data_IF_975608433555
#
_entry.id   IF_975608433555
#
_cell.length_a   1.000
_cell.length_b   1.000
_cell.length_c   1.000
_cell.angle_alpha   90.00
_cell.angle_beta   90.00
_cell.angle_gamma   90.00
#
_symmetry.space_group_name_H-M   'P 1'
#
loop_
_entity.id
_entity.type
_entity.pdbx_description
1 polymer ?
#
# COMPACT_ATOMS: atom_id res chain seq x y z
N UNK A 1 0.89 -17.57 10.98
CA UNK A 1 -0.90 -16.88 10.38
C UNK A 1 -1.31 -17.21 12.26
N UNK A 2 -1.56 -15.89 12.87
CA UNK A 2 -2.54 -16.09 13.77
C UNK A 2 -3.82 -15.78 13.47
N UNK A 3 -4.94 -16.55 13.74
CA UNK A 3 -6.35 -16.81 13.82
C UNK A 3 -7.21 -15.91 15.00
N UNK A 4 -5.90 -15.04 15.35
CA UNK A 4 -6.72 -14.06 16.42
C UNK A 4 -7.07 -12.92 15.83
N UNK A 5 -8.32 -12.46 16.51
CA UNK A 5 -8.97 -11.18 16.24
C UNK A 5 -8.32 -10.11 16.35
N UNK A 6 -7.82 -8.43 15.83
CA UNK A 6 -6.91 -7.77 16.49
C UNK A 6 -8.67 -7.56 17.28
N UNK A 7 -8.67 -7.32 18.48
CA UNK A 7 -9.07 -6.89 19.71
C UNK A 7 -8.98 -5.63 19.81
N UNK A 8 -9.64 -4.73 19.95
CA UNK A 8 -9.38 -3.37 20.33
C UNK A 8 -9.93 -2.83 21.77
N UNK A 9 -9.29 -3.80 23.00
CA UNK A 9 -9.22 -2.98 24.04
C UNK A 9 -9.73 -3.11 25.43
N UNK A 10 -11.18 -4.21 25.49
CA UNK A 10 -11.94 -4.12 26.84
C UNK A 10 -11.79 -5.63 26.96
N UNK A 11 -11.32 -6.53 26.75
CA UNK A 11 -11.27 -7.91 26.79
C UNK A 11 -10.01 -8.42 27.21
N UNK A 12 -9.63 -8.91 28.87
CA UNK A 12 -8.24 -9.05 29.25
C UNK A 12 -8.16 -11.01 28.11
N UNK A 13 -7.25 -10.73 27.05
CA UNK A 13 -6.21 -11.52 26.44
C UNK A 13 -6.30 -12.86 27.38
N UNK A 14 -6.58 -13.76 26.36
CA UNK A 14 -6.73 -15.30 27.12
C UNK A 14 -5.55 -15.79 27.05
N UNK A 15 -4.77 -16.62 27.79
CA UNK A 15 -3.28 -17.63 27.94
C UNK A 15 -3.29 -18.18 26.51
N UNK A 16 -3.72 -18.73 26.18
CA UNK A 16 -4.12 -19.20 24.78
C UNK A 16 -3.57 -18.10 23.56
N UNK A 17 -4.31 -17.08 23.52
CA UNK A 17 -4.23 -15.53 22.54
C UNK A 17 -3.07 -15.07 23.15
N UNK A 18 -2.26 -15.30 24.49
CA UNK A 18 -1.00 -14.92 24.45
C UNK A 18 0.32 -15.79 23.72
N UNK A 19 -0.06 -16.81 23.65
CA UNK A 19 0.60 -17.78 23.29
C UNK A 19 0.79 -17.80 21.89
N UNK A 20 -0.68 -17.08 21.35
CA UNK A 20 -0.37 -17.36 19.64
C UNK A 20 -0.34 -15.68 19.12
N UNK A 21 -0.27 -14.85 20.17
CA UNK A 21 0.81 -13.73 19.72
C UNK A 21 2.09 -13.54 19.58
N UNK A 22 2.49 -14.28 20.48
CA UNK A 22 3.57 -14.48 21.18
C UNK A 22 4.72 -15.46 19.79
N UNK A 23 3.87 -16.01 19.42
CA UNK A 23 4.35 -17.29 17.98
C UNK A 23 4.39 -16.39 17.34
N UNK A 24 3.21 -15.97 16.70
CA UNK A 24 3.37 -14.68 15.72
C UNK A 24 4.15 -13.59 15.69
N UNK A 25 4.88 -13.24 16.99
CA UNK A 25 5.83 -12.38 17.17
C UNK A 25 7.21 -12.54 16.62
N UNK A 26 7.35 -14.19 17.13
CA UNK A 26 8.11 -14.49 16.80
C UNK A 26 8.79 -14.55 15.51
N UNK A 27 7.68 -14.97 14.53
CA UNK A 27 8.03 -15.80 13.46
C UNK A 27 7.59 -14.26 12.40
N UNK A 28 7.01 -13.40 12.86
CA UNK A 28 7.85 -12.11 12.23
C UNK A 28 9.00 -11.58 12.58
N UNK A 29 10.13 -11.64 13.72
CA UNK A 29 10.69 -11.01 14.22
C UNK A 29 11.53 -12.04 13.56
N UNK A 30 12.20 -12.99 12.89
CA UNK A 30 13.06 -13.99 11.77
C UNK A 30 12.58 -13.47 10.71
N UNK A 31 11.81 -12.39 10.12
CA UNK A 31 11.30 -11.79 8.88
C UNK A 31 12.70 -10.64 8.85
N UNK A 32 13.15 -10.89 7.44
CA UNK A 32 14.22 -8.92 7.23
C UNK A 32 12.64 -8.11 6.95
N UNK A 33 12.05 -7.48 8.40
CA UNK A 33 11.15 -6.36 8.12
C UNK A 33 11.68 -5.24 8.59
N UNK A 34 11.60 -4.24 8.27
CA UNK A 34 12.32 -2.67 8.89
C UNK A 34 11.18 -2.07 8.74
N UNK A 35 10.66 -1.61 9.80
CA UNK A 35 9.66 -0.69 9.97
C UNK A 35 9.96 0.86 10.40
N UNK A 36 9.87 1.85 9.52
CA UNK A 36 9.81 2.67 9.65
C UNK A 36 9.16 3.92 9.94
N UNK A 37 8.49 4.25 11.12
CA UNK A 37 7.05 5.33 11.29
C UNK A 37 7.13 6.95 11.64
N UNK A 38 8.98 7.55 10.90
CA UNK A 38 9.16 8.59 11.50
C UNK A 38 8.97 9.35 9.62
N UNK A 39 8.86 10.44 9.54
CA UNK A 39 8.64 11.70 8.22
C UNK A 39 10.16 11.41 8.22
N UNK A 40 9.92 11.33 6.56
CA UNK A 40 10.61 10.39 5.55
C UNK A 40 11.15 11.98 4.58
N UNK A 41 12.19 12.39 4.04
CA UNK A 41 12.60 13.16 2.75
C UNK A 41 12.90 11.68 1.79
N UNK A 42 12.75 12.31 0.54
CA UNK A 42 13.27 11.73 -0.79
C UNK A 42 14.93 11.16 -0.76
N UNK A 43 15.09 11.79 -0.60
CA UNK A 43 16.92 11.51 0.07
C UNK A 43 17.10 10.91 1.38
N UNK A 44 16.61 10.85 2.24
CA UNK A 44 16.24 9.81 3.12
C UNK A 44 16.18 8.36 3.02
N UNK A 45 14.73 8.42 1.88
CA UNK A 45 14.22 7.16 1.50
C UNK A 45 15.29 6.72 0.58
N UNK A 46 16.04 7.57 -0.45
CA UNK A 46 16.73 6.88 -1.21
C UNK A 46 18.24 6.11 -0.42
N UNK A 47 18.94 6.75 0.45
CA UNK A 47 20.11 6.30 1.35
C UNK A 47 19.25 5.38 2.00
N UNK A 48 18.23 5.23 2.36
CA UNK A 48 17.83 3.86 2.97
C UNK A 48 17.98 2.60 2.15
N UNK A 49 17.20 2.99 0.81
CA UNK A 49 17.37 2.04 -0.60
C UNK A 49 18.88 1.48 -0.42
N UNK A 50 19.69 2.20 -0.63
CA UNK A 50 20.94 2.49 -1.09
C UNK A 50 21.55 0.90 -0.39
N UNK A 51 21.67 1.57 1.20
CA UNK A 51 21.95 0.68 2.09
C UNK A 51 21.17 -1.35 2.20
N UNK A 52 20.21 -1.06 1.94
CA UNK A 52 19.06 -2.24 2.20
C UNK A 52 20.13 -3.06 0.55
N UNK A 53 20.11 -2.50 -0.09
CA UNK A 53 20.07 -2.81 -1.59
C UNK A 53 21.41 -3.69 -1.73
N UNK A 54 22.58 -3.39 -0.73
CA UNK A 54 23.56 -4.01 -0.48
C UNK A 54 23.72 -5.05 -0.09
N UNK A 55 22.66 -5.60 0.35
CA UNK A 55 22.24 -6.88 1.00
C UNK A 55 21.62 -7.88 -0.08
N UNK A 56 21.10 -7.59 -1.18
CA UNK A 56 20.36 -8.09 -2.03
C UNK A 56 19.42 -7.23 -2.52
N UNK A 57 18.52 -7.95 -3.43
CA UNK A 57 16.74 -7.39 -3.72
C UNK A 57 16.06 -6.44 -2.81
N UNK A 58 15.63 -5.29 -2.39
CA UNK A 58 14.78 -4.80 -1.47
C UNK A 58 13.83 -4.49 -2.30
N UNK A 59 12.85 -4.27 -1.20
CA UNK A 59 11.15 -4.23 -1.55
C UNK A 59 11.06 -3.13 -0.64
N UNK A 60 10.18 -2.39 -0.89
CA UNK A 60 9.87 -0.77 0.19
C UNK A 60 8.66 -0.58 -0.57
N UNK A 61 7.79 -1.08 0.79
CA UNK A 61 6.78 0.19 0.79
C UNK A 61 6.37 1.53 1.73
N UNK A 62 5.87 2.62 0.53
CA UNK A 62 5.44 4.05 1.20
C UNK A 62 4.24 4.21 1.44
N UNK A 63 3.59 4.34 2.48
CA UNK A 63 2.91 4.69 2.79
C UNK A 63 2.35 5.94 2.84
N UNK A 64 2.18 7.07 2.58
CA UNK A 64 1.72 7.11 1.39
C UNK A 64 2.40 8.58 0.52
N UNK A 65 2.60 8.83 -0.61
CA UNK A 65 3.34 9.84 -1.12
C UNK A 65 3.37 11.06 -0.84
N UNK A 66 2.12 11.73 -0.04
CA UNK A 66 1.90 13.06 0.06
C UNK A 66 2.41 13.28 1.20
N UNK A 67 3.11 11.97 2.07
CA UNK A 67 4.00 12.30 3.70
C UNK A 67 5.15 12.36 3.07
N UNK A 68 6.23 12.24 1.87
CA UNK A 68 7.20 12.23 1.40
C UNK A 68 7.83 13.77 1.91
N UNK A 69 8.43 14.06 2.47
CA UNK A 69 8.78 15.52 2.84
C UNK A 69 9.56 16.12 1.68
N UNK A 70 9.43 17.32 1.09
CA UNK A 70 10.04 18.15 0.18
C UNK A 70 10.81 19.39 0.96
N UNK A 71 11.95 19.73 0.52
CA UNK A 71 12.81 20.89 1.39
C UNK A 71 12.29 22.34 0.77
N UNK A 72 11.52 21.39 -0.94
CA UNK A 72 11.31 23.17 -1.51
C UNK A 72 9.79 23.52 -1.53
N UNK A 73 10.08 24.78 -1.00
CA UNK A 73 8.84 25.58 -0.16
C UNK A 73 8.02 26.12 -1.63
N UNK A 74 8.77 26.73 -3.03
CA UNK A 74 8.41 27.67 -3.35
C UNK A 74 7.48 26.57 -4.43
N UNK A 75 7.53 25.38 -4.82
CA UNK A 75 6.36 24.54 -5.66
C UNK A 75 5.57 24.37 -4.99
N UNK A 76 4.45 23.87 -6.22
CA UNK A 76 3.53 23.66 -5.48
C UNK A 76 3.34 22.19 -5.14
N UNK A 77 2.28 21.68 -4.41
CA UNK A 77 2.36 20.41 -4.15
C UNK A 77 1.86 19.12 -5.46
N UNK A 78 1.85 19.73 -6.84
CA UNK A 78 1.73 18.98 -7.67
C UNK A 78 2.99 18.70 -8.50
N UNK A 79 4.07 19.75 -8.21
CA UNK A 79 5.19 19.70 -8.40
C UNK A 79 6.07 18.90 -7.85
N UNK A 80 5.86 19.32 -6.52
CA UNK A 80 6.74 18.45 -5.61
C UNK A 80 6.38 16.69 -5.72
N UNK A 81 5.29 16.34 -5.81
CA UNK A 81 5.01 14.62 -5.98
C UNK A 81 5.35 13.86 -7.27
N UNK A 82 5.20 15.24 -8.45
CA UNK A 82 5.70 14.80 -9.89
C UNK A 82 7.76 14.71 -9.68
N UNK A 83 7.74 15.14 -9.04
CA UNK A 83 9.30 15.40 -8.85
C UNK A 83 9.76 14.40 -8.03
N UNK A 84 9.06 13.81 -7.05
CA UNK A 84 9.35 12.64 -6.05
C UNK A 84 9.12 11.42 -6.86
N UNK A 85 8.09 11.62 -7.37
CA UNK A 85 7.79 9.93 -8.36
C UNK A 85 8.72 9.91 -9.04
N UNK A 86 9.20 10.74 -9.83
CA UNK A 86 10.23 10.67 -11.07
C UNK A 86 11.47 9.94 -10.06
N UNK A 87 12.06 10.53 -8.89
CA UNK A 87 13.19 10.19 -8.15
C UNK A 87 12.93 8.37 -7.67
N UNK A 88 11.66 8.41 -7.17
CA UNK A 88 11.41 7.12 -7.31
C UNK A 88 11.92 6.07 -7.95
N UNK A 89 10.98 6.33 -9.45
CA UNK A 89 11.56 5.39 -10.44
C UNK A 89 12.83 5.46 -10.59
N UNK A 90 13.65 6.37 -10.29
CA UNK A 90 14.78 6.23 -10.86
C UNK A 90 16.09 5.39 -9.76
N UNK A 91 15.58 5.83 -8.81
CA UNK A 91 16.08 5.00 -7.71
C UNK A 91 15.47 3.31 -7.45
N UNK A 92 14.35 3.24 -8.41
CA UNK A 92 13.83 1.55 -8.33
C UNK A 92 14.66 1.10 -9.09
N UNK A 93 15.52 1.82 -10.51
CA UNK A 93 16.19 1.72 -11.36
C UNK A 93 17.42 1.18 -11.26
N UNK A 94 17.83 2.84 -10.67
CA UNK A 94 19.57 2.49 -10.27
C UNK A 94 19.98 1.40 -8.66
N UNK A 95 18.87 0.98 -8.02
CA UNK A 95 19.39 -0.07 -7.02
C UNK A 95 18.38 -1.15 -7.56
N UNK A 96 17.36 -1.67 -8.43
CA UNK A 96 17.33 -2.98 -8.39
C UNK A 96 16.32 -3.49 -7.25
N UNK A 97 15.39 -2.09 -6.94
CA UNK A 97 14.24 -2.07 -5.84
C UNK A 97 12.85 -2.29 -6.61
N UNK A 98 11.85 -2.95 -5.72
CA UNK A 98 10.78 -3.03 -6.44
C UNK A 98 10.23 -1.66 -5.51
N UNK A 99 9.22 -0.97 -5.51
CA UNK A 99 8.97 0.06 -4.92
C UNK A 99 7.08 0.27 -5.08
N UNK A 100 6.38 -0.08 -4.07
CA UNK A 100 5.16 -0.22 -3.41
C UNK A 100 4.93 1.22 -3.19
N UNK A 101 4.24 2.08 -4.11
CA UNK A 101 3.73 3.34 -3.49
C UNK A 101 2.47 3.29 -3.23
N UNK A 102 1.89 4.00 -2.02
CA UNK A 102 0.40 4.23 -1.88
C UNK A 102 -0.05 5.34 -2.19
N UNK A 103 -0.64 6.04 -3.10
CA UNK A 103 -1.06 7.15 -3.23
C UNK A 103 -2.96 6.91 -3.52
N UNK A 104 -3.49 8.62 -2.96
CA UNK A 104 -4.47 8.61 -2.79
C UNK A 104 -5.68 8.89 -4.13
N UNK A 105 -7.02 8.53 -4.15
CA UNK A 105 -7.69 8.51 -4.98
C UNK A 105 -8.47 10.17 -5.06
N UNK A 106 -8.92 10.52 -6.22
CA UNK A 106 -9.59 11.50 -6.00
C UNK A 106 -11.08 10.89 -6.04
N UNK A 107 -11.97 11.72 -4.75
CA UNK A 107 -13.62 11.05 -4.58
C UNK A 107 -14.18 11.35 -5.73
N UNK A 108 -14.27 11.83 -7.15
CA UNK A 108 -14.61 11.96 -7.82
C UNK A 108 -16.02 10.66 -8.07
N UNK A 109 -15.26 9.26 -8.46
CA UNK A 109 -15.60 7.92 -8.58
C UNK A 109 -16.77 7.86 -7.52
N UNK A 110 -17.17 8.28 -6.69
CA UNK A 110 -18.16 8.32 -5.19
C UNK A 110 -19.16 9.34 -5.61
N UNK A 111 -19.10 9.91 -6.53
CA UNK A 111 -20.59 10.59 -7.50
C UNK A 111 -20.69 9.42 -8.81
N UNK A 112 -20.37 8.96 -9.33
CA UNK A 112 -20.62 8.09 -10.19
C UNK A 112 -21.68 6.92 -9.91
N UNK A 113 -22.12 6.15 -10.77
CA UNK A 113 -23.14 4.73 -10.69
C UNK A 113 -22.03 3.82 -9.95
N UNK A 114 -21.20 3.86 -10.67
CA UNK A 114 -20.33 2.81 -10.48
C UNK A 114 -19.02 3.32 -10.41
N UNK A 115 -18.87 2.73 -8.51
CA UNK A 115 -18.05 3.20 -7.75
C UNK A 115 -16.37 3.02 -7.86
N UNK A 116 -16.53 2.15 -8.80
CA UNK A 116 -15.29 1.46 -9.07
C UNK A 116 -14.14 2.53 -9.39
N UNK A 117 -12.89 2.79 -9.33
CA UNK A 117 -11.79 3.58 -9.26
C UNK A 117 -11.40 3.41 -10.49
N UNK A 118 -10.95 4.59 -11.46
CA UNK A 118 -10.27 4.58 -12.79
C UNK A 118 -8.82 5.23 -12.50
N UNK A 119 -8.02 5.02 -13.19
CA UNK A 119 -6.65 5.18 -13.41
C UNK A 119 -6.65 7.32 -13.46
N UNK A 120 -7.60 7.69 -13.88
CA UNK A 120 -7.90 9.43 -14.23
C UNK A 120 -8.12 9.95 -12.91
N UNK A 121 -8.63 8.41 -11.72
CA UNK A 121 -8.80 9.07 -10.31
C UNK A 121 -7.90 9.27 -9.59
N UNK A 122 -6.45 8.90 -10.00
CA UNK A 122 -5.35 9.29 -9.47
C UNK A 122 -5.17 10.55 -9.12
N UNK A 123 -4.97 11.28 -7.98
CA UNK A 123 -4.92 12.47 -7.14
C UNK A 123 -3.51 12.81 -7.62
N UNK A 124 -3.06 14.57 -7.71
CA UNK A 124 -2.12 14.77 -7.65
C UNK A 124 -1.50 14.75 -8.71
N UNK A 125 -1.06 13.89 -9.77
CA UNK A 125 -0.19 13.97 -11.23
C UNK A 125 -0.21 13.31 -12.00
N UNK A 126 -0.26 13.11 -13.17
CA UNK A 126 -0.20 12.22 -14.45
C UNK A 126 1.31 11.27 -14.61
N UNK A 127 1.79 11.88 -13.73
CA UNK A 127 3.30 11.31 -13.78
C UNK A 127 3.05 9.81 -13.03
N UNK A 128 2.02 9.57 -11.83
CA UNK A 128 2.10 8.33 -11.31
C UNK A 128 1.36 7.68 -12.09
N UNK A 129 0.57 7.42 -12.75
CA UNK A 129 0.00 6.42 -14.27
C UNK A 129 1.30 6.77 -15.12
N UNK A 130 1.76 7.39 -15.39
CA UNK A 130 3.05 7.70 -16.58
C UNK A 130 4.61 6.39 -15.97
N UNK A 131 4.78 6.53 -14.80
CA UNK A 131 6.16 6.39 -13.86
C UNK A 131 6.04 4.52 -13.46
N UNK A 132 4.32 4.50 -13.15
CA UNK A 132 4.29 3.03 -12.68
C UNK A 132 4.14 2.17 -13.65
N UNK A 133 4.66 1.19 -13.36
CA UNK A 133 4.93 -0.02 -14.28
C UNK A 133 3.38 -0.77 -14.11
N UNK A 134 2.86 -0.78 -12.92
CA UNK A 134 1.27 -1.20 -12.56
C UNK A 134 0.80 -0.43 -11.74
N UNK A 135 -0.07 -0.28 -11.99
CA UNK A 135 -0.94 -0.04 -10.99
C UNK A 135 -2.58 -0.79 -10.34
N UNK A 136 -2.33 -0.85 -9.35
CA UNK A 136 -3.56 -1.76 -8.56
C UNK A 136 -4.61 -0.50 -8.23
N UNK A 137 -5.63 -0.68 -7.98
CA UNK A 137 -6.64 0.26 -7.37
C UNK A 137 -7.49 -0.88 -6.05
N UNK A 138 -7.55 -0.21 -5.23
CA UNK A 138 -9.00 -1.38 -4.44
C UNK A 138 -10.07 -0.89 -4.27
N UNK A 139 -11.57 -1.87 -4.79
CA UNK A 139 -12.59 -1.25 -4.43
C UNK A 139 -13.39 -2.31 -3.50
N UNK A 140 -13.95 -1.99 -2.51
CA UNK A 140 -14.83 -2.65 -1.55
C UNK A 140 -16.39 -2.00 -1.77
N UNK A 141 -17.23 -2.93 -2.61
CA UNK A 141 -18.50 -2.36 -3.03
C UNK A 141 -19.70 -2.11 -2.02
N UNK A 142 -18.96 -3.47 -0.46
CA UNK A 142 -19.96 -2.87 0.33
C UNK A 142 -19.47 -1.91 1.43
N UNK A 143 -18.82 -0.94 1.50
CA UNK A 143 -18.27 0.36 2.26
C UNK A 143 -18.92 1.30 1.77
N UNK A 144 -19.32 1.32 -0.39
CA UNK A 144 -20.00 2.17 -0.59
C UNK A 144 -21.85 1.60 -0.32
N UNK A 145 -22.43 0.54 0.28
CA UNK A 145 -23.61 0.65 0.50
C UNK A 145 -23.70 0.63 2.11
N UNK A 146 -22.24 0.74 2.69
CA UNK A 146 -22.80 0.77 4.49
C UNK A 146 -23.56 -0.54 5.10
N UNK A 147 -22.82 -1.49 3.95
CA UNK A 147 -22.89 -2.82 4.68
C UNK A 147 -21.88 -3.56 5.18
N UNK A 148 -21.69 -3.53 6.92
CA UNK A 148 -20.58 -4.30 7.40
C UNK A 148 -20.65 -5.80 7.27
N UNK A 149 -19.86 -6.70 7.52
CA UNK A 149 -19.76 -7.85 6.97
C UNK A 149 -18.46 -8.25 7.62
N UNK A 150 -18.36 -9.51 8.38
CA UNK A 150 -17.23 -10.30 8.79
C UNK A 150 -15.77 -11.15 7.49
N UNK A 151 -16.60 -10.68 6.34
CA UNK A 151 -15.92 -11.20 5.72
C UNK A 151 -16.73 -10.54 4.24
N UNK A 152 -15.65 -9.79 3.47
CA UNK A 152 -16.13 -8.92 2.35
C UNK A 152 -15.34 -9.14 1.04
N UNK A 153 -15.79 -9.11 0.09
CA UNK A 153 -15.10 -9.07 -1.44
C UNK A 153 -14.12 -7.80 -1.80
N UNK A 154 -13.14 -7.86 -1.50
CA UNK A 154 -12.27 -6.79 -2.05
C UNK A 154 -12.08 -7.06 -3.50
N UNK A 155 -12.23 -6.21 -4.37
CA UNK A 155 -11.32 -6.02 -5.80
C UNK A 155 -10.40 -5.26 -5.87
N UNK A 156 -9.41 -6.26 -6.52
CA UNK A 156 -8.23 -5.53 -7.00
C UNK A 156 -8.20 -5.16 -8.60
N UNK A 157 -8.41 -3.93 -8.69
CA UNK A 157 -8.47 -3.15 -10.30
C UNK A 157 -6.71 -3.53 -11.04
N UNK A 158 -6.66 -4.06 -11.81
CA UNK A 158 -5.16 -3.87 -12.41
C UNK A 158 -5.23 -2.52 -13.64
N UNK A 159 -5.63 -1.79 -13.61
CA UNK A 159 -5.91 -0.51 -14.12
C UNK A 159 -4.75 -0.45 -15.42
N UNK A 160 -3.28 -0.97 -14.92
CA UNK A 160 -2.22 -0.35 -15.48
C UNK A 160 -1.48 -1.85 -15.13
N UNK A 161 -1.01 -2.81 -16.40
CA UNK A 161 0.23 -3.25 -16.20
C UNK A 161 1.35 -3.41 -17.43
N UNK A 162 2.29 -3.31 -17.39
CA UNK A 162 3.41 -3.02 -18.68
C UNK A 162 3.73 -4.88 -18.85
N UNK A 163 4.16 -5.26 -17.84
CA UNK A 163 4.34 -6.66 -18.21
C UNK A 163 3.04 -7.82 -18.43
N UNK A 164 2.14 -7.16 -18.62
CA UNK A 164 0.98 -8.65 -18.46
C UNK A 164 -0.22 -7.96 -18.99
N UNK A 165 -1.44 -8.33 -18.54
CA UNK A 165 -2.78 -8.19 -18.92
C UNK A 165 -3.40 -6.85 -17.60
N UNK A 166 -4.59 -6.60 -17.78
CA UNK A 166 -5.34 -6.04 -17.00
C UNK A 166 -6.09 -6.44 -17.12
N UNK A 167 -7.11 -5.96 -15.36
CA UNK A 167 -8.21 -6.67 -15.04
C UNK A 167 -9.06 -6.40 -13.55
N UNK A 168 -9.86 -7.50 -13.37
CA UNK A 168 -9.88 -7.38 -12.29
C UNK A 168 -9.71 -9.00 -11.03
N UNK A 169 -9.00 -8.91 -9.85
CA UNK A 169 -8.82 -9.99 -8.88
C UNK A 169 -9.71 -9.65 -8.00
N UNK A 170 -10.71 -10.73 -7.39
CA UNK A 170 -11.37 -10.78 -6.08
C UNK A 170 -10.72 -11.50 -5.27
N UNK A 171 -10.45 -10.89 -3.63
CA UNK A 171 -10.44 -11.49 -2.89
C UNK A 171 -11.19 -11.18 -1.99
N UNK A 172 -11.35 -12.70 -0.53
CA UNK A 172 -11.98 -12.12 0.42
C UNK A 172 -11.11 -11.74 1.27
N UNK A 173 -11.67 -10.86 2.33
CA UNK A 173 -11.45 -9.85 3.22
C UNK A 173 -11.49 -10.69 4.65
N UNK A 174 -11.12 -10.85 5.68
CA UNK A 174 -11.90 -11.27 7.24
C UNK A 174 -11.19 -9.86 7.76
N UNK A 175 -12.26 -9.42 8.10
CA UNK A 175 -11.87 -7.68 8.59
C UNK A 175 -11.56 -8.23 10.30
N UNK A 176 -11.84 -9.19 10.80
CA UNK A 176 -11.46 -9.99 12.06
C UNK A 176 -10.03 -10.02 12.70
N UNK A 177 -9.50 -10.64 10.95
CA UNK A 177 -8.00 -11.09 11.12
C UNK A 177 -6.96 -10.17 10.62
N UNK A 178 -8.17 -9.05 9.86
CA UNK A 178 -7.05 -8.10 8.52
C UNK A 178 -6.47 -9.24 7.57
N UNK A 179 -7.34 -10.27 6.98
CA UNK A 179 -6.52 -11.38 6.41
C UNK A 179 -7.01 -11.22 5.18
N UNK A 180 -6.40 -11.46 3.73
CA UNK A 180 -7.13 -11.63 2.74
C UNK A 180 -6.74 -12.97 1.94
N UNK A 181 -7.61 -13.56 1.35
CA UNK A 181 -7.51 -15.01 1.02
C UNK A 181 -7.96 -14.96 -0.17
N UNK A 182 -7.55 -15.61 -1.15
CA UNK A 182 -7.72 -15.65 -2.60
C UNK A 182 -9.36 -16.54 -2.25
N UNK A 183 -10.26 -16.26 -2.94
CA UNK A 183 -11.76 -16.13 -3.49
C UNK A 183 -11.35 -18.37 -4.32
N UNK A 184 -11.66 -18.95 -3.38
CA UNK A 184 -11.90 -20.44 -4.05
C UNK A 184 -13.34 -20.51 -5.01
#
# INVERSE_FOLDING_TARGET
>A
NTKIPIVYHDNPVTEYQKEQLINGSRAIANKKIKVISRSQTISSIRKRIIEESKQGHTLAFIDYVGLIGSNDKTKSLYEKTTAIVKELRQISLDYDCTIFLVAQINRNSENTKDKRPKISDLKETGELEQSATTVLMLHNENYYKGIEMKIEEIEIIIGKNRNGQTGILTLEYNQQNQRFDIKG
#
